data_IF_830301678121
#
_entry.id   IF_830301678121
#
_cell.length_a   1.000
_cell.length_b   1.000
_cell.length_c   1.000
_cell.angle_alpha   90.00
_cell.angle_beta   90.00
_cell.angle_gamma   90.00
#
_symmetry.space_group_name_H-M   'P 1'
#
loop_
_entity.id
_entity.type
_entity.pdbx_description
1 polymer ?
#
# COMPACT_ATOMS: atom_id res chain seq x y z
N UNK A 1 -2.15 19.34 -22.69
CA UNK A 1 -1.60 21.02 -23.33
C UNK A 1 -0.30 20.80 -23.58
N UNK A 2 -0.21 21.01 -25.11
CA UNK A 2 0.21 21.58 -25.95
C UNK A 2 1.55 21.25 -27.33
N UNK A 3 1.90 19.97 -27.38
CA UNK A 3 2.74 20.17 -27.84
C UNK A 3 3.14 17.78 -28.22
N UNK A 4 2.09 17.23 -28.28
CA UNK A 4 2.02 15.82 -28.68
C UNK A 4 1.44 15.95 -30.09
N UNK A 5 2.37 15.08 -30.75
CA UNK A 5 2.34 14.88 -32.34
C UNK A 5 0.59 14.02 -32.94
N UNK A 6 -0.16 13.82 -31.53
CA UNK A 6 -1.17 13.41 -31.93
C UNK A 6 -2.11 14.53 -32.43
N UNK A 7 -3.01 14.15 -33.26
CA UNK A 7 -3.49 15.98 -33.96
C UNK A 7 -5.05 16.52 -33.29
N UNK A 8 -4.98 16.26 -31.93
CA UNK A 8 -5.81 16.54 -30.78
C UNK A 8 -5.11 18.65 -30.94
N UNK A 9 -6.44 19.33 -31.01
CA UNK A 9 -6.68 20.52 -30.90
C UNK A 9 -6.36 21.37 -29.38
N UNK A 10 -4.87 21.07 -28.97
CA UNK A 10 -4.91 21.35 -27.31
C UNK A 10 -4.57 22.98 -27.18
N UNK A 11 -4.51 23.68 -28.51
CA UNK A 11 -4.10 24.89 -28.64
C UNK A 11 -4.92 26.13 -27.68
N UNK A 12 -5.79 25.82 -26.24
CA UNK A 12 -6.40 26.11 -26.24
C UNK A 12 -5.45 27.22 -24.93
N UNK A 13 -5.72 28.97 -25.18
CA UNK A 13 -4.73 29.50 -24.00
C UNK A 13 -5.30 29.31 -22.72
N UNK A 14 -4.72 28.84 -21.57
CA UNK A 14 -4.20 28.55 -20.30
C UNK A 14 -5.77 29.37 -19.60
N UNK A 15 -6.72 30.76 -19.93
CA UNK A 15 -7.81 31.32 -19.63
C UNK A 15 -9.41 30.00 -19.89
N UNK A 16 -8.70 30.18 -21.64
CA UNK A 16 -9.80 29.21 -22.19
C UNK A 16 -10.09 27.53 -21.47
N UNK A 17 -9.00 27.24 -21.53
CA UNK A 17 -8.54 26.11 -20.62
C UNK A 17 -9.60 25.75 -19.25
N UNK A 18 -9.22 26.55 -18.51
CA UNK A 18 -9.70 26.83 -17.35
C UNK A 18 -10.86 26.92 -17.24
N UNK A 19 -11.72 27.63 -17.92
CA UNK A 19 -13.02 28.19 -18.34
C UNK A 19 -13.98 26.92 -18.70
N UNK A 20 -13.06 26.06 -19.52
CA UNK A 20 -14.04 24.69 -20.34
C UNK A 20 -13.67 24.06 -18.90
N UNK A 21 -12.47 23.67 -18.36
CA UNK A 21 -12.82 22.43 -17.47
C UNK A 21 -13.53 23.18 -15.95
N UNK A 22 -13.64 23.83 -15.90
CA UNK A 22 -14.66 24.79 -14.64
C UNK A 22 -15.85 24.37 -14.75
N UNK A 23 -16.36 24.47 -16.00
CA UNK A 23 -17.79 23.87 -16.23
C UNK A 23 -17.92 22.75 -16.61
N UNK A 24 -16.96 21.50 -16.70
CA UNK A 24 -17.26 20.48 -16.86
C UNK A 24 -17.07 19.82 -15.42
N UNK A 25 -15.63 20.00 -14.72
CA UNK A 25 -16.46 19.61 -13.13
C UNK A 25 -17.36 20.44 -12.14
N UNK A 26 -18.10 21.44 -12.36
CA UNK A 26 -19.06 22.04 -11.65
C UNK A 26 -20.56 20.63 -12.46
N UNK A 27 -20.16 20.56 -13.55
CA UNK A 27 -21.07 19.38 -13.76
C UNK A 27 -21.00 18.35 -13.26
N UNK A 28 -19.96 17.67 -13.07
CA UNK A 28 -19.21 16.30 -12.38
C UNK A 28 -19.46 16.15 -10.83
N UNK A 29 -19.40 17.82 -9.84
CA UNK A 29 -19.83 17.82 -8.71
C UNK A 29 -21.11 17.73 -9.34
N UNK A 30 -21.99 17.73 -9.69
CA UNK A 30 -23.58 17.59 -9.62
C UNK A 30 -24.02 16.09 -9.65
N UNK A 31 -23.33 15.61 -10.64
CA UNK A 31 -23.93 14.12 -10.88
C UNK A 31 -23.23 13.09 -9.76
N UNK A 32 -22.09 13.49 -9.03
CA UNK A 32 -21.68 12.37 -8.06
C UNK A 32 -22.81 12.78 -6.73
N UNK A 33 -22.90 11.46 -6.18
CA UNK A 33 -23.34 11.04 -5.15
C UNK A 33 -22.91 11.45 -3.53
N UNK A 34 -23.31 11.96 -2.86
CA UNK A 34 -22.92 12.47 -1.65
C UNK A 34 -21.55 11.76 -1.20
N UNK A 35 -21.46 10.07 -1.53
CA UNK A 35 -20.34 9.22 -1.05
C UNK A 35 -19.36 9.16 -2.10
N UNK A 36 -19.56 10.10 -3.24
CA UNK A 36 -18.92 10.08 -4.61
C UNK A 36 -17.76 10.53 -4.30
N UNK A 37 -16.49 10.30 -5.56
CA UNK A 37 -15.73 11.14 -5.51
C UNK A 37 -14.91 11.46 -7.13
N UNK A 38 -14.06 12.17 -7.10
CA UNK A 38 -13.72 12.49 -8.63
C UNK A 38 -12.08 12.06 -8.42
N UNK A 39 -11.13 11.86 -9.25
CA UNK A 39 -9.88 11.50 -10.17
C UNK A 39 -9.50 12.41 -10.92
N UNK A 40 -8.80 13.15 -10.96
CA UNK A 40 -8.65 14.18 -11.91
C UNK A 40 -7.10 14.11 -12.31
N UNK A 41 -6.72 13.56 -13.82
CA UNK A 41 -5.73 12.73 -13.88
C UNK A 41 -5.08 14.14 -14.48
N UNK A 42 -3.78 14.85 -14.53
CA UNK A 42 -3.07 15.98 -15.03
C UNK A 42 -1.21 15.91 -14.78
N UNK A 43 -0.69 16.56 -15.78
CA UNK A 43 0.46 16.43 -15.71
C UNK A 43 1.21 17.49 -15.00
N UNK A 44 2.08 17.83 -15.11
CA UNK A 44 3.26 19.08 -13.88
C UNK A 44 2.61 20.86 -14.86
N UNK A 45 2.26 20.85 -16.09
CA UNK A 45 1.80 22.08 -16.79
C UNK A 45 0.74 22.64 -15.97
N UNK A 46 -0.22 21.97 -16.15
CA UNK A 46 -1.62 22.31 -15.27
C UNK A 46 -2.13 21.50 -13.89
N UNK A 47 -0.75 21.26 -13.32
CA UNK A 47 -1.39 20.74 -12.20
C UNK A 47 -1.64 21.94 -11.04
N UNK A 48 -0.76 22.91 -10.77
CA UNK A 48 -1.48 24.10 -10.19
C UNK A 48 -2.56 24.36 -9.96
N UNK A 49 -2.78 25.12 -11.56
CA UNK A 49 -4.07 25.32 -11.96
C UNK A 49 -4.94 25.13 -11.58
N UNK A 50 -5.23 23.73 -12.25
CA UNK A 50 -6.40 22.86 -12.10
C UNK A 50 -6.84 22.63 -10.44
N UNK A 51 -5.84 22.44 -9.71
CA UNK A 51 -5.63 22.24 -8.13
C UNK A 51 -5.82 23.29 -7.60
N UNK A 52 -6.43 24.27 -7.94
CA UNK A 52 -7.24 25.71 -7.07
C UNK A 52 -8.49 25.59 -7.66
N UNK A 53 -8.31 25.46 -9.27
CA UNK A 53 -9.99 25.57 -9.55
C UNK A 53 -10.46 24.32 -8.82
N UNK A 54 -10.11 22.80 -8.50
CA UNK A 54 -10.98 22.22 -7.97
C UNK A 54 -10.97 22.27 -6.56
N UNK A 55 -10.38 22.99 -5.70
CA UNK A 55 -10.23 23.70 -4.52
C UNK A 55 -11.50 24.51 -4.24
N UNK A 56 -11.53 25.82 -5.52
CA UNK A 56 -12.80 26.19 -5.30
C UNK A 56 -13.89 25.54 -5.78
N UNK A 57 -13.92 24.66 -6.48
CA UNK A 57 -15.27 23.82 -6.63
C UNK A 57 -15.97 22.84 -5.99
N UNK A 58 -14.81 22.32 -5.46
CA UNK A 58 -15.00 20.85 -4.15
C UNK A 58 -15.09 21.62 -3.07
N UNK A 59 -14.22 22.47 -2.45
CA UNK A 59 -13.80 23.29 -1.33
C UNK A 59 -12.52 22.41 -0.70
N UNK A 60 -11.35 23.00 -0.47
CA UNK A 60 -10.42 22.37 0.38
C UNK A 60 -10.33 21.26 0.99
N UNK A 61 -11.12 21.46 1.99
CA UNK A 61 -11.60 20.26 2.67
C UNK A 61 -11.99 18.73 2.37
N UNK A 62 -12.03 18.93 1.41
CA UNK A 62 -12.97 17.79 0.50
C UNK A 62 -11.28 17.64 -0.01
N UNK A 63 -10.16 17.59 -0.64
CA UNK A 63 -8.94 17.21 -0.92
C UNK A 63 -8.62 16.09 -0.15
N UNK A 64 -8.97 14.66 -0.57
CA UNK A 64 -8.01 13.65 -0.07
C UNK A 64 -6.58 13.39 -0.35
N UNK A 65 -6.16 13.87 -1.69
CA UNK A 65 -4.83 13.42 -1.70
C UNK A 65 -4.74 13.80 -3.41
N UNK A 66 -3.30 14.02 -3.68
CA UNK A 66 -2.75 14.48 -4.70
C UNK A 66 -1.45 13.69 -4.72
N UNK A 67 -1.78 12.35 -5.90
CA UNK A 67 -0.97 11.04 -6.24
C UNK A 67 -0.31 11.49 -7.21
N UNK A 68 1.19 11.32 -6.97
CA UNK A 68 2.40 11.45 -7.92
C UNK A 68 2.44 9.81 -9.01
N UNK A 69 2.14 9.65 -9.76
CA UNK A 69 1.83 8.12 -10.46
C UNK A 69 3.42 8.60 -11.49
N UNK A 70 4.05 7.26 -11.22
CA UNK A 70 5.30 6.88 -12.65
C UNK A 70 4.74 6.36 -13.65
N UNK A 71 4.70 7.51 -14.42
CA UNK A 71 4.33 7.03 -15.88
C UNK A 71 5.13 6.95 -16.79
N UNK A 72 6.71 6.91 -16.48
CA UNK A 72 7.53 6.83 -17.69
C UNK A 72 8.75 6.07 -16.79
N UNK A 73 9.93 5.44 -18.00
CA UNK A 73 11.68 5.35 -17.05
C UNK A 73 12.47 5.97 -18.25
N UNK A 74 13.46 6.87 -17.28
CA UNK A 74 14.17 7.59 -18.19
C UNK A 74 14.57 6.70 -18.95
N UNK A 75 14.79 6.42 -20.25
CA UNK A 75 15.12 5.76 -21.14
C UNK A 75 14.72 6.14 -22.48
N UNK A 76 15.27 5.97 -23.39
CA UNK A 76 15.02 6.42 -24.91
C UNK A 76 15.41 7.42 -25.58
N UNK A 77 14.10 8.21 -26.64
CA UNK A 77 14.49 9.05 -26.78
C UNK A 77 14.34 10.34 -25.71
N UNK A 78 13.53 10.10 -24.61
CA UNK A 78 13.37 10.77 -23.56
C UNK A 78 14.90 11.50 -23.18
N UNK A 79 15.96 10.44 -22.99
CA UNK A 79 17.53 10.84 -22.52
C UNK A 79 18.28 11.84 -23.45
N UNK A 80 18.03 11.65 -24.78
CA UNK A 80 18.70 12.94 -25.52
C UNK A 80 18.30 14.89 -25.35
N UNK A 81 16.95 14.71 -24.38
CA UNK A 81 16.82 16.35 -24.62
C UNK A 81 17.04 16.60 -23.47
N UNK A 82 18.01 17.66 -23.31
CA UNK A 82 19.11 18.36 -22.15
C UNK A 82 18.22 18.64 -21.37
N UNK A 83 18.22 18.68 -19.96
CA UNK A 83 17.32 18.69 -18.89
C UNK A 83 16.44 17.79 -18.37
N UNK A 84 15.94 18.26 -16.34
CA UNK A 84 15.30 16.79 -15.81
C UNK A 84 13.88 15.93 -16.89
N UNK A 85 14.22 14.83 -16.76
CA UNK A 85 13.09 14.36 -17.77
C UNK A 85 12.39 13.71 -16.68
N UNK A 86 10.99 14.13 -17.53
CA UNK A 86 9.27 13.90 -16.51
C UNK A 86 9.36 12.43 -17.20
N UNK A 87 8.73 12.02 -15.60
CA UNK A 87 8.95 10.38 -15.69
C UNK A 87 7.23 9.91 -14.69
N UNK A 88 6.81 11.41 -14.18
CA UNK A 88 5.88 12.04 -13.44
C UNK A 88 4.70 12.48 -13.80
N UNK A 89 3.37 12.07 -14.02
CA UNK A 89 2.33 12.88 -13.44
C UNK A 89 1.33 12.32 -12.58
N UNK A 90 0.45 13.44 -12.64
CA UNK A 90 -0.67 13.76 -11.28
C UNK A 90 -1.99 12.94 -10.96
N UNK A 91 -2.23 12.79 -10.08
CA UNK A 91 -3.45 12.50 -10.22
C UNK A 91 -4.23 13.66 -8.56
N UNK A 92 -5.24 14.26 -8.83
CA UNK A 92 -6.06 14.43 -7.86
C UNK A 92 -6.76 14.13 -7.06
N UNK A 93 -7.37 14.00 -6.35
CA UNK A 93 -8.27 13.25 -5.40
C UNK A 93 -9.36 14.08 -4.74
N UNK A 94 -10.37 14.08 -4.43
CA UNK A 94 -11.20 14.92 -4.11
C UNK A 94 -12.92 13.90 -4.03
N UNK A 95 -13.71 14.39 -3.09
CA UNK A 95 -14.82 14.00 -2.52
C UNK A 95 -15.79 14.61 -2.80
N UNK A 96 -17.02 14.52 -2.95
CA UNK A 96 -18.09 15.32 -2.67
C UNK A 96 -18.27 16.19 -1.24
N UNK A 97 -18.03 15.31 -0.57
CA UNK A 97 -18.29 15.57 0.99
C UNK A 97 -17.15 14.51 1.46
N UNK A 98 -16.31 14.66 2.47
CA UNK A 98 -15.11 14.00 3.14
C UNK A 98 -15.74 13.47 4.24
N UNK A 99 -16.95 13.56 4.69
CA UNK A 99 -17.52 13.39 6.10
C UNK A 99 -18.39 11.67 5.88
N UNK A 100 -19.15 12.16 4.36
CA UNK A 100 -19.61 10.95 3.79
C UNK A 100 -18.88 9.66 3.28
N UNK A 101 -17.53 10.45 2.32
CA UNK A 101 -17.05 9.17 2.09
C UNK A 101 -16.28 8.38 2.57
N UNK A 102 -16.38 6.71 2.46
CA UNK A 102 -15.48 5.67 2.84
C UNK A 102 -14.77 5.67 1.60
N UNK A 103 -13.51 5.19 2.08
CA UNK A 103 -12.52 4.52 1.44
C UNK A 103 -12.09 3.43 1.40
N UNK A 104 -12.79 2.53 0.23
CA UNK A 104 -12.57 0.94 0.43
C UNK A 104 -11.18 0.49 -0.12
N UNK A 105 -10.09 0.62 0.62
CA UNK A 105 -8.74 -0.66 0.31
C UNK A 105 -8.92 -1.28 -1.31
N UNK A 106 -8.43 -0.63 -2.14
CA UNK A 106 -7.82 -1.76 -3.46
C UNK A 106 -7.15 -2.53 -2.83
N UNK A 107 -6.66 -3.87 -2.80
CA UNK A 107 -5.89 -5.32 -2.65
C UNK A 107 -5.16 -5.53 -4.01
N UNK A 108 -3.99 -5.53 -4.10
CA UNK A 108 -3.50 -6.01 -5.50
C UNK A 108 -2.81 -7.68 -5.22
N UNK A 109 -2.59 -8.39 -5.96
CA UNK A 109 -1.41 -9.19 -5.61
C UNK A 109 -0.37 -9.17 -5.67
N UNK A 110 0.01 -9.57 -4.58
CA UNK A 110 1.83 -9.28 -4.93
C UNK A 110 2.52 -10.30 -4.52
N UNK A 111 3.90 -10.17 -5.24
CA UNK A 111 4.49 -11.50 -4.44
C UNK A 111 5.02 -11.94 -3.13
N UNK A 112 4.78 -13.01 -2.80
CA UNK A 112 5.44 -13.38 -1.50
C UNK A 112 6.45 -12.93 -0.95
N UNK A 113 6.35 -12.09 0.53
CA UNK A 113 7.33 -11.32 0.69
C UNK A 113 7.57 -11.80 1.71
N UNK A 114 9.35 -12.21 1.50
CA UNK A 114 10.21 -13.62 2.47
C UNK A 114 10.31 -13.12 3.84
N UNK A 115 10.21 -11.68 4.21
CA UNK A 115 10.14 -11.39 5.40
C UNK A 115 9.35 -11.61 6.61
N UNK A 116 8.17 -11.93 6.08
CA UNK A 116 6.63 -12.70 6.71
C UNK A 116 7.09 -14.06 6.66
N UNK A 117 7.89 -14.98 7.81
CA UNK A 117 8.61 -15.65 7.91
C UNK A 117 8.10 -16.65 9.23
N UNK A 118 7.26 -16.00 9.50
CA UNK A 118 6.84 -16.60 11.25
C UNK A 118 5.31 -16.93 11.06
N UNK A 119 4.63 -17.82 11.39
CA UNK A 119 3.15 -18.52 11.62
C UNK A 119 2.85 -18.10 13.07
N UNK A 120 1.85 -17.06 13.64
CA UNK A 120 1.55 -17.27 15.17
C UNK A 120 0.32 -18.02 15.07
N UNK A 121 0.92 -18.95 16.17
CA UNK A 121 -0.33 -19.95 17.04
C UNK A 121 -0.73 -19.51 18.23
N UNK A 122 -1.76 -18.52 18.13
CA UNK A 122 -2.91 -17.58 18.64
C UNK A 122 -2.98 -18.49 19.75
N UNK A 123 -3.10 -18.19 20.83
CA UNK A 123 -4.10 -18.18 22.27
C UNK A 123 -4.93 -16.58 23.04
N UNK A 124 -5.85 -17.41 23.75
CA UNK A 124 -6.87 -16.26 24.62
C UNK A 124 -6.24 -15.09 25.14
N UNK A 125 -4.62 -15.81 25.60
CA UNK A 125 -3.56 -15.24 26.46
C UNK A 125 -2.60 -14.60 25.10
N UNK A 126 -2.38 -13.62 25.28
CA UNK A 126 -1.65 -12.87 24.10
C UNK A 126 -0.40 -13.39 24.56
N UNK A 127 0.27 -13.52 25.84
CA UNK A 127 1.23 -13.93 26.43
C UNK A 127 1.75 -15.56 26.64
N UNK A 128 0.89 -16.21 25.76
CA UNK A 128 1.04 -17.10 25.46
C UNK A 128 1.19 -17.93 23.93
N UNK A 129 1.24 -16.52 23.24
CA UNK A 129 1.19 -16.83 21.81
C UNK A 129 2.73 -17.45 21.74
N UNK A 130 3.03 -18.31 20.46
CA UNK A 130 4.24 -18.87 20.37
C UNK A 130 3.79 -18.98 18.65
N UNK A 131 5.08 -18.67 17.97
CA UNK A 131 6.27 -18.74 16.78
C UNK A 131 6.52 -19.87 16.13
N UNK A 132 6.32 -20.08 15.06
CA UNK A 132 6.70 -21.38 14.17
C UNK A 132 7.28 -20.62 12.70
N UNK A 133 7.92 -21.05 12.69
CA UNK A 133 8.79 -20.79 11.02
C UNK A 133 7.79 -21.44 10.04
N UNK A 134 7.66 -20.47 8.95
CA UNK A 134 6.43 -20.29 8.26
C UNK A 134 6.79 -21.73 7.42
N UNK A 135 8.43 -22.24 6.78
CA UNK A 135 8.78 -23.37 6.37
C UNK A 135 7.99 -24.31 7.08
N UNK A 136 8.75 -24.80 8.62
CA UNK A 136 7.98 -25.68 9.63
C UNK A 136 6.52 -25.65 9.47
N UNK A 137 6.05 -24.64 9.84
CA UNK A 137 4.84 -24.94 9.65
C UNK A 137 4.04 -25.56 8.43
N UNK A 138 4.44 -24.74 6.96
CA UNK A 138 4.19 -25.55 5.65
C UNK A 138 4.38 -26.88 5.74
N UNK A 139 5.74 -27.63 6.10
CA UNK A 139 6.48 -28.75 6.00
C UNK A 139 5.13 -29.62 6.76
N UNK A 140 4.59 -29.46 8.36
CA UNK A 140 3.78 -30.09 8.68
C UNK A 140 2.38 -30.07 7.96
N UNK A 141 2.03 -28.85 7.97
CA UNK A 141 0.67 -29.21 7.25
C UNK A 141 0.87 -30.05 5.76
N UNK A 142 1.50 -30.14 5.14
CA UNK A 142 1.58 -31.19 4.33
C UNK A 142 2.27 -33.25 4.46
N UNK A 143 2.32 -32.54 6.02
CA UNK A 143 2.50 -34.27 6.35
C UNK A 143 3.81 -34.65 6.46
N UNK A 144 4.88 -33.58 6.15
CA UNK A 144 6.69 -33.71 6.54
C UNK A 144 6.77 -33.74 8.21
N UNK A 145 7.75 -34.39 8.19
CA UNK A 145 8.20 -34.50 9.45
C UNK A 145 9.47 -33.43 9.52
N UNK A 146 10.27 -33.65 7.93
CA UNK A 146 11.53 -32.60 8.06
C UNK A 146 11.10 -32.07 6.29
N UNK A 147 11.94 -30.97 5.63
CA UNK A 147 13.01 -30.88 4.96
C UNK A 147 13.40 -31.65 4.28
N UNK A 148 14.24 -32.94 5.10
CA UNK A 148 14.88 -33.32 4.35
C UNK A 148 14.12 -34.83 4.08
N UNK A 149 12.92 -34.87 3.93
CA UNK A 149 11.94 -36.17 3.94
C UNK A 149 11.63 -35.69 2.76
N UNK A 150 10.88 -34.58 2.65
CA UNK A 150 10.58 -33.62 1.46
C UNK A 150 11.59 -33.46 -0.01
N UNK A 151 12.74 -33.31 0.57
CA UNK A 151 13.71 -33.20 -0.47
C UNK A 151 13.88 -34.89 -1.00
N UNK A 152 13.60 -35.88 -0.23
CA UNK A 152 13.53 -36.95 -0.53
C UNK A 152 12.72 -37.38 -1.46
N UNK A 153 11.52 -37.10 -1.19
CA UNK A 153 10.22 -37.26 -2.32
C UNK A 153 10.18 -36.38 -3.09
N UNK A 154 10.51 -34.97 -3.57
CA UNK A 154 10.61 -34.67 -4.31
C UNK A 154 11.79 -34.07 -5.10
N UNK A 155 12.94 -34.94 -4.90
CA UNK A 155 14.03 -34.79 -5.66
C UNK A 155 14.80 -33.18 -5.81
N UNK A 156 14.95 -32.85 -7.37
CA UNK A 156 15.69 -31.49 -7.56
C UNK A 156 14.25 -30.63 -7.65
N UNK A 157 13.19 -30.93 -7.87
CA UNK A 157 11.89 -29.82 -7.85
C UNK A 157 11.67 -29.17 -6.64
N UNK A 158 11.88 -29.67 -5.80
CA UNK A 158 11.92 -29.32 -4.20
C UNK A 158 12.25 -27.85 -4.32
N UNK A 159 13.45 -27.54 -4.28
CA UNK A 159 14.07 -26.06 -4.54
C UNK A 159 13.01 -25.00 -5.11
N UNK A 160 12.28 -25.24 -6.24
CA UNK A 160 11.26 -24.37 -6.88
C UNK A 160 9.88 -24.77 -6.14
N UNK A 161 9.75 -26.04 -6.10
CA UNK A 161 8.12 -26.27 -5.51
C UNK A 161 8.22 -25.48 -4.42
N UNK A 162 9.02 -25.72 -3.19
CA UNK A 162 9.10 -25.38 -1.81
C UNK A 162 9.04 -23.46 -1.88
N UNK A 163 9.56 -22.78 -2.45
CA UNK A 163 9.25 -21.43 -2.69
C UNK A 163 7.74 -20.99 -3.01
N UNK A 164 7.35 -21.69 -3.92
CA UNK A 164 5.40 -21.79 -4.49
C UNK A 164 4.73 -22.82 -3.10
N UNK A 165 4.78 -23.56 -2.58
CA UNK A 165 4.07 -24.19 -1.39
C UNK A 165 4.39 -23.12 -0.39
N UNK A 166 5.20 -22.33 -0.14
CA UNK A 166 5.71 -21.36 1.30
C UNK A 166 4.21 -20.10 0.72
N UNK A 167 5.11 -19.71 -0.66
CA UNK A 167 3.64 -18.34 -1.25
C UNK A 167 2.68 -18.63 -0.67
N UNK A 168 2.20 -19.91 -1.34
CA UNK A 168 0.66 -20.26 -1.23
C UNK A 168 0.42 -20.63 0.68
N UNK A 169 1.03 -21.06 1.30
CA UNK A 169 1.17 -21.45 2.69
C UNK A 169 0.20 -19.73 3.51
N UNK A 170 1.23 -18.98 2.75
CA UNK A 170 1.44 -17.82 3.29
C UNK A 170 -0.17 -16.81 2.60
N UNK A 171 -0.70 -17.22 2.06
CA UNK A 171 -1.95 -16.64 1.53
C UNK A 171 -2.95 -17.18 2.22
N UNK A 172 -3.11 -18.82 2.40
CA UNK A 172 -3.96 -19.36 2.96
C UNK A 172 -4.30 -19.08 4.23
N UNK A 173 -2.99 -18.67 5.07
CA UNK A 173 -2.93 -18.29 6.13
C UNK A 173 -2.84 -16.89 6.82
N UNK A 174 -2.99 -15.96 5.84
CA UNK A 174 -2.49 -14.78 5.76
C UNK A 174 -3.15 -14.07 7.22
N UNK A 175 -3.86 -14.20 8.02
CA UNK A 175 -4.34 -13.91 9.34
C UNK A 175 -3.20 -13.89 10.53
N UNK A 176 -2.60 -15.12 10.22
CA UNK A 176 -1.58 -15.82 11.20
C UNK A 176 -0.22 -15.31 11.26
N UNK A 177 0.26 -15.17 9.81
CA UNK A 177 1.44 -14.91 9.00
C UNK A 177 2.02 -13.61 9.23
N UNK A 178 3.45 -13.37 10.09
CA UNK A 178 3.70 -12.49 10.65
C UNK A 178 4.90 -11.79 10.10
N UNK A 179 5.41 -10.85 10.13
CA UNK A 179 6.90 -10.72 10.43
C UNK A 179 7.23 -9.45 11.49
N UNK A 180 8.51 -9.73 12.38
CA UNK A 180 8.66 -8.71 13.04
C UNK A 180 9.49 -7.69 12.52
N UNK A 181 9.17 -6.33 13.12
CA UNK A 181 9.74 -5.67 11.68
C UNK A 181 10.09 -3.93 13.01
N UNK A 182 11.10 -3.29 12.58
CA UNK A 182 11.62 -1.89 13.53
C UNK A 182 10.46 -1.10 12.72
N UNK A 183 9.71 -0.52 13.33
CA UNK A 183 9.04 0.78 12.95
C UNK A 183 9.73 1.97 12.94
N UNK A 184 9.38 2.63 11.52
CA UNK A 184 10.04 3.99 11.33
C UNK A 184 10.20 5.01 12.06
N UNK A 185 10.88 5.55 12.91
CA UNK A 185 10.51 6.54 14.03
C UNK A 185 9.88 6.27 15.14
N UNK A 186 9.72 5.53 15.80
CA UNK A 186 8.72 4.72 17.02
C UNK A 186 9.13 5.90 17.80
N UNK A 187 7.97 6.18 18.51
CA UNK A 187 7.72 6.94 19.80
C UNK A 187 8.52 6.35 20.86
N UNK A 188 8.71 7.05 21.83
CA UNK A 188 9.04 6.63 23.38
C UNK A 188 8.34 5.62 23.75
N UNK A 189 7.12 5.22 23.75
CA UNK A 189 6.20 4.38 24.16
C UNK A 189 6.68 3.05 23.72
N UNK A 190 6.71 3.52 21.94
CA UNK A 190 6.58 1.86 21.13
C UNK A 190 7.62 1.70 21.52
N UNK A 191 9.35 2.30 21.69
CA UNK A 191 10.63 2.19 22.21
C UNK A 191 10.78 1.26 23.57
N UNK A 192 10.01 1.81 24.38
CA UNK A 192 9.80 0.81 25.74
C UNK A 192 8.78 -0.56 25.85
N UNK A 193 7.80 -0.05 25.13
CA UNK A 193 6.82 -1.53 24.66
C UNK A 193 7.81 -2.59 23.78
N UNK A 194 8.62 -2.68 22.86
CA UNK A 194 9.62 -3.28 21.86
C UNK A 194 10.61 -4.07 23.12
N UNK A 195 11.31 -2.83 24.24
CA UNK A 195 12.50 -3.73 24.97
C UNK A 195 11.25 -4.49 26.18
N UNK A 196 10.73 -3.71 26.01
CA UNK A 196 9.68 -4.63 27.43
C UNK A 196 9.57 -6.34 26.74
N UNK A 197 9.14 -6.59 25.96
CA UNK A 197 8.73 -7.56 24.73
C UNK A 197 9.95 -8.37 24.65
N UNK A 198 11.46 -7.75 24.80
CA UNK A 198 12.65 -8.44 24.84
C UNK A 198 12.80 -8.92 25.96
N UNK A 199 12.95 -8.32 26.73
CA UNK A 199 13.25 -8.52 27.91
C UNK A 199 12.16 -9.43 29.05
N UNK A 200 11.30 -9.86 28.63
CA UNK A 200 9.93 -10.70 28.79
C UNK A 200 9.83 -12.09 28.12
N UNK A 201 10.44 -11.85 26.93
CA UNK A 201 9.92 -13.27 25.76
C UNK A 201 8.97 -13.33 25.43
N UNK A 202 7.86 -12.81 25.92
CA UNK A 202 6.72 -13.18 25.18
C UNK A 202 6.08 -11.53 24.70
N UNK A 203 4.79 -11.55 24.00
CA UNK A 203 4.06 -10.54 22.91
C UNK A 203 3.18 -9.58 23.99
N UNK A 204 3.62 -8.60 24.04
CA UNK A 204 2.89 -7.23 24.63
C UNK A 204 1.98 -6.66 23.60
N UNK A 205 0.83 -6.90 23.83
CA UNK A 205 -0.04 -5.81 23.77
C UNK A 205 -0.63 -4.48 24.11
N UNK A 206 -1.04 -3.57 22.90
CA UNK A 206 -1.16 -2.06 22.99
C UNK A 206 -2.39 -1.91 22.09
N UNK A 207 -3.60 -1.81 23.84
CA UNK A 207 -4.63 -1.27 23.03
C UNK A 207 -4.46 0.16 22.32
N UNK A 208 -5.24 0.87 21.32
CA UNK A 208 -5.10 2.15 20.70
C UNK A 208 -6.42 2.98 21.29
N UNK A 209 -6.47 4.08 21.84
CA UNK A 209 -8.07 4.49 21.40
C UNK A 209 -8.69 4.50 20.52
N UNK A 210 -8.56 4.14 19.17
CA UNK A 210 -9.56 3.57 18.54
C UNK A 210 -10.06 2.12 18.03
N UNK A 211 -9.36 1.74 19.45
CA UNK A 211 -10.07 0.13 19.72
C UNK A 211 -9.03 -0.91 18.76
N UNK A 212 -8.47 -0.26 18.33
CA UNK A 212 -7.13 -1.23 17.25
C UNK A 212 -6.09 -1.92 18.25
N UNK A 213 -4.99 -3.46 17.92
CA UNK A 213 -4.40 -3.89 18.90
C UNK A 213 -3.01 -3.51 18.01
N UNK A 214 -1.99 -3.01 19.00
CA UNK A 214 -0.58 -3.07 18.79
C UNK A 214 -0.03 -4.22 18.81
N UNK A 215 0.97 -5.13 18.70
CA UNK A 215 1.77 -6.27 19.41
C UNK A 215 2.97 -6.11 18.95
N UNK A 216 3.85 -6.75 20.11
CA UNK A 216 5.05 -6.47 20.22
C UNK A 216 6.09 -7.83 20.24
N UNK A 217 7.01 -8.08 20.44
CA UNK A 217 7.22 -9.58 19.84
C UNK A 217 9.15 -9.19 20.12
N UNK A 218 10.44 -9.74 20.96
CA UNK A 218 11.48 -9.84 20.40
C UNK A 218 12.07 -8.66 20.28
N UNK A 219 11.88 -7.47 20.95
CA UNK A 219 12.19 -6.23 20.46
C UNK A 219 11.92 -5.60 19.17
N UNK A 220 10.69 -6.22 18.82
CA UNK A 220 10.56 -5.28 17.45
C UNK A 220 8.32 -5.26 17.21
N UNK A 221 7.83 -4.91 16.31
CA UNK A 221 6.31 -4.85 16.23
C UNK A 221 6.24 -5.69 15.56
N UNK A 222 5.42 -6.44 15.68
CA UNK A 222 4.37 -7.72 14.45
C UNK A 222 3.69 -6.59 13.59
N UNK A 223 4.36 -7.44 12.06
CA UNK A 223 3.72 -6.96 10.88
C UNK A 223 2.96 -8.16 10.41
N UNK A 224 1.41 -8.34 10.28
CA UNK A 224 0.26 -9.35 9.51
C UNK A 224 0.52 -9.12 8.06
N UNK A 225 0.62 -10.21 7.48
CA UNK A 225 0.83 -10.56 6.01
C UNK A 225 -0.67 -9.87 5.16
#
# INVERSE_FOLDING_TARGET
TGSDEFGYNDNFNHSSWLTFMKNRLEVAKTLLSDKGCIFVHIDHHELYYIGVLLDSIFGVENKVQVISAKTATPAGFKTVNPGPIDVTEYILFYTKHKNSFTFKKAYVPVDYNKNYNLVLNRNDDVTKWKFTLIKDAMLQSLGFASETEAKSKYGEMWKTLKSQLIAQYAFDHAEDVVSIRDPHKPTDTVKALMKKSKELGHVIEQVREDGTSSYFYNGGALAFY
#
